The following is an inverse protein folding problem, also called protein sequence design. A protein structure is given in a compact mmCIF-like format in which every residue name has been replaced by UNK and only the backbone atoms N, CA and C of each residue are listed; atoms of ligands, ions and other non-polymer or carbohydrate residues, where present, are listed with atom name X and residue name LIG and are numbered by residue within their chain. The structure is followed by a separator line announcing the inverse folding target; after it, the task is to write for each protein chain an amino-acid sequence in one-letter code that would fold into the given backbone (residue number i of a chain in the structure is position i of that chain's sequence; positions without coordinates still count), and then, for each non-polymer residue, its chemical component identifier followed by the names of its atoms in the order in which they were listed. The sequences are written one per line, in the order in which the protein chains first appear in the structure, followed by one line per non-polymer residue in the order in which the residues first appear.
data_IF_019823009404
#
_entry.id   IF_019823009404
#
_cell.length_a   1.000
_cell.length_b   1.000
_cell.length_c   1.000
_cell.angle_alpha   90.00
_cell.angle_beta   90.00
_cell.angle_gamma   90.00
#
_symmetry.space_group_name_H-M   'P 1'
#
loop_
_entity.id
_entity.type
_entity.pdbx_description
1 polymer ?
#
# COMPACT_ATOMS: atom_id res chain seq x y z
N UNK A 1 16.06 13.49 3.81
CA UNK A 1 15.94 14.34 2.88
C UNK A 1 14.87 13.62 1.59
N UNK A 2 14.84 14.25 0.64
CA UNK A 2 13.94 13.47 -0.56
C UNK A 2 14.77 13.30 -1.65
N UNK A 3 14.92 11.89 -0.90
CA UNK A 3 15.50 10.56 -2.12
C UNK A 3 14.74 10.65 -3.30
N UNK A 4 15.32 10.66 -4.13
CA UNK A 4 14.86 10.81 -5.66
C UNK A 4 14.72 8.83 -5.88
N UNK A 5 13.27 8.33 -6.81
CA UNK A 5 12.66 7.26 -6.87
C UNK A 5 14.03 6.62 -7.44
N UNK A 6 14.81 6.61 -8.40
CA UNK A 6 15.43 5.93 -8.97
C UNK A 6 16.62 5.75 -8.11
N UNK A 7 16.59 6.63 -7.56
CA UNK A 7 18.19 6.25 -6.36
C UNK A 7 17.70 5.54 -5.23
N UNK A 8 16.40 5.68 -4.90
CA UNK A 8 16.20 4.93 -4.22
C UNK A 8 16.14 2.97 -4.37
N UNK A 9 15.61 3.26 -5.40
CA UNK A 9 15.45 1.71 -6.47
C UNK A 9 17.04 1.08 -6.62
N UNK A 10 18.01 2.02 -7.73
CA UNK A 10 19.12 1.75 -7.22
C UNK A 10 19.44 1.11 -5.80
N UNK A 11 19.59 1.83 -4.70
CA UNK A 11 20.38 1.29 -3.28
C UNK A 11 19.48 0.16 -2.76
N UNK A 12 18.07 -0.23 -3.23
CA UNK A 12 17.39 -1.28 -2.92
C UNK A 12 17.96 -2.04 -3.50
N UNK A 13 18.29 -2.51 -5.20
CA UNK A 13 18.56 -3.42 -6.18
C UNK A 13 20.28 -3.69 -6.16
N UNK A 14 21.09 -2.47 -5.52
CA UNK A 14 22.02 -2.99 -5.83
C UNK A 14 22.91 -3.18 -4.71
N UNK A 15 21.99 -3.14 -3.26
CA UNK A 15 22.32 -3.42 -1.98
C UNK A 15 22.93 -4.49 -1.65
N UNK A 16 24.53 -4.00 -0.98
CA UNK A 16 25.52 -5.44 -0.35
C UNK A 16 25.65 -4.82 1.48
N UNK A 17 26.18 -5.90 1.82
CA UNK A 17 26.26 -5.65 3.51
C UNK A 17 25.73 -6.76 4.16
N UNK A 18 25.30 -6.33 5.45
CA UNK A 18 24.81 -7.24 6.33
C UNK A 18 23.04 -6.77 6.32
N UNK A 19 22.41 -8.04 6.59
CA UNK A 19 21.00 -8.08 6.33
C UNK A 19 20.45 -7.67 7.54
N UNK A 20 21.40 -7.26 9.00
CA UNK A 20 20.95 -6.68 10.23
C UNK A 20 21.25 -5.19 10.31
N UNK A 21 22.68 -4.73 9.60
CA UNK A 21 22.93 -3.62 9.97
C UNK A 21 21.96 -2.47 9.00
N UNK A 22 21.58 -2.81 7.86
CA UNK A 22 20.88 -2.50 6.37
C UNK A 22 19.29 -3.51 5.90
N UNK A 23 18.38 -2.09 6.37
CA UNK A 23 17.38 -2.94 5.29
C UNK A 23 17.02 -3.32 3.94
N UNK A 24 17.77 -2.88 3.06
CA UNK A 24 17.96 -3.21 1.53
C UNK A 24 19.14 -4.40 1.19
N UNK A 25 19.40 -4.96 2.00
CA UNK A 25 20.35 -6.03 1.68
C UNK A 25 19.27 -7.35 2.11
N UNK A 26 18.43 -7.39 2.81
CA UNK A 26 17.53 -8.31 3.41
C UNK A 26 16.41 -8.30 2.66
N UNK A 27 16.36 -8.01 1.55
CA UNK A 27 15.71 -7.92 -0.02
C UNK A 27 15.85 -9.46 -0.46
N UNK A 28 17.36 -10.07 -0.78
CA UNK A 28 18.12 -10.66 -1.05
C UNK A 28 18.31 -11.67 -0.07
N UNK A 29 17.95 -11.89 1.09
CA UNK A 29 17.38 -12.92 2.01
C UNK A 29 16.13 -13.34 1.77
N UNK A 30 15.21 -12.42 1.40
CA UNK A 30 14.08 -12.84 1.49
C UNK A 30 13.59 -13.42 -0.55
N UNK A 31 14.52 -12.75 -1.64
CA UNK A 31 14.60 -13.08 -2.39
C UNK A 31 15.63 -13.87 -2.73
N UNK A 32 15.66 -14.92 -2.30
CA UNK A 32 17.22 -15.73 -2.17
C UNK A 32 17.68 -16.35 -3.97
N UNK A 33 16.62 -16.50 -4.69
CA UNK A 33 17.49 -17.13 -6.22
C UNK A 33 17.08 -16.01 -6.94
N UNK A 34 17.85 -16.00 -8.07
CA UNK A 34 18.08 -14.85 -9.21
C UNK A 34 16.28 -14.88 -9.77
N UNK A 35 15.98 -15.94 -9.74
CA UNK A 35 14.39 -16.24 -10.64
C UNK A 35 13.55 -15.67 -9.66
N UNK A 36 13.55 -15.80 -8.16
CA UNK A 36 12.87 -15.01 -7.19
C UNK A 36 12.71 -13.49 -7.29
N UNK A 37 13.88 -13.54 -7.34
CA UNK A 37 14.44 -11.79 -7.38
C UNK A 37 14.12 -11.12 -9.17
N UNK A 38 14.23 -11.95 -9.79
CA UNK A 38 13.72 -11.35 -11.49
C UNK A 38 12.24 -11.53 -11.28
N UNK A 39 11.11 -12.07 -10.66
CA UNK A 39 9.83 -12.16 -10.59
C UNK A 39 9.55 -11.43 -9.81
N UNK A 40 10.14 -10.72 -8.53
CA UNK A 40 10.07 -9.57 -7.52
C UNK A 40 9.81 -8.27 -8.12
N UNK A 41 11.12 -8.27 -9.29
CA UNK A 41 11.81 -7.07 -10.13
C UNK A 41 11.00 -6.44 -11.02
N UNK A 42 10.80 -7.78 -11.48
CA UNK A 42 9.33 -7.37 -12.89
C UNK A 42 7.70 -6.77 -12.49
N UNK A 43 7.75 -7.33 -11.44
CA UNK A 43 6.20 -7.05 -10.98
C UNK A 43 6.22 -5.92 -10.22
N UNK A 44 7.46 -5.75 -9.48
CA UNK A 44 7.25 -4.27 -9.06
C UNK A 44 7.26 -2.84 -9.43
N UNK A 45 9.15 -3.19 -10.21
CA UNK A 45 9.22 -1.60 -10.93
C UNK A 45 9.38 -1.75 -11.68
N UNK A 46 8.78 -2.74 -12.68
CA UNK A 46 8.60 -2.63 -14.41
C UNK A 46 6.80 -2.82 -14.64
N UNK A 47 6.29 -3.42 -13.75
CA UNK A 47 4.24 -3.41 -13.82
C UNK A 47 4.47 -4.56 -14.95
N UNK A 48 5.86 -5.54 -14.95
CA UNK A 48 5.37 -6.57 -15.44
C UNK A 48 5.56 -7.84 -14.75
N UNK A 49 4.71 -8.84 -15.30
CA UNK A 49 4.17 -10.27 -14.35
C UNK A 49 4.66 -11.46 -15.20
N UNK A 50 6.43 -11.93 -15.01
CA UNK A 50 7.01 -12.79 -15.66
C UNK A 50 6.80 -14.16 -15.08
N UNK A 51 6.14 -13.96 -13.70
CA UNK A 51 6.40 -15.34 -13.12
C UNK A 51 5.66 -16.44 -13.69
N UNK A 52 4.56 -16.33 -14.64
CA UNK A 52 4.55 -17.47 -15.14
C UNK A 52 4.56 -18.25 -16.07
N UNK A 53 5.51 -17.09 -17.24
CA UNK A 53 6.62 -17.25 -18.09
C UNK A 53 7.81 -18.19 -17.42
N UNK A 54 7.93 -18.15 -16.13
CA UNK A 54 9.17 -19.03 -15.28
C UNK A 54 9.01 -20.85 -15.91
N UNK A 55 7.70 -21.29 -16.30
CA UNK A 55 7.79 -22.54 -16.39
C UNK A 55 7.49 -23.11 -17.65
N UNK A 56 6.23 -21.93 -18.35
CA UNK A 56 5.59 -22.26 -19.86
C UNK A 56 5.62 -20.57 -20.36
N UNK A 57 5.57 -20.76 -21.78
CA UNK A 57 5.05 -19.03 -21.77
C UNK A 57 3.81 -18.92 -21.35
N UNK A 58 3.78 -17.40 -21.28
CA UNK A 58 2.65 -16.74 -20.98
C UNK A 58 1.45 -16.83 -21.35
N UNK A 59 0.24 -17.26 -20.95
CA UNK A 59 -0.82 -17.58 -21.63
C UNK A 59 -1.30 -16.55 -22.32
N UNK A 60 -1.73 -15.25 -22.00
CA UNK A 60 -2.10 -14.07 -22.15
C UNK A 60 -1.01 -12.67 -22.55
N UNK A 61 0.18 -13.12 -22.77
CA UNK A 61 1.34 -12.22 -23.16
C UNK A 61 2.25 -12.68 -24.05
N UNK A 62 3.46 -11.94 -24.50
CA UNK A 62 4.55 -12.80 -25.51
C UNK A 62 5.41 -13.07 -24.63
N UNK A 63 5.55 -13.04 -23.53
CA UNK A 63 6.71 -13.92 -22.50
C UNK A 63 7.12 -14.68 -22.46
N UNK A 64 7.97 -15.60 -22.79
CA UNK A 64 8.37 -16.91 -22.75
C UNK A 64 9.06 -17.00 -21.09
N UNK A 65 9.52 -18.86 -21.23
CA UNK A 65 10.78 -18.71 -20.32
C UNK A 65 12.14 -18.09 -20.55
N UNK A 66 12.33 -17.71 -21.88
CA UNK A 66 13.86 -16.98 -22.18
C UNK A 66 13.97 -15.33 -21.82
N UNK A 67 12.92 -15.53 -21.50
CA UNK A 67 12.40 -13.58 -21.32
C UNK A 67 12.78 -13.96 -19.54
N UNK A 68 11.71 -14.80 -18.73
CA UNK A 68 12.05 -14.43 -17.32
C UNK A 68 13.51 -14.94 -16.98
N UNK A 69 13.95 -15.86 -17.70
CA UNK A 69 15.71 -16.31 -16.94
C UNK A 69 16.78 -15.61 -17.54
N UNK A 70 16.52 -14.60 -18.41
CA UNK A 70 17.44 -13.75 -19.24
C UNK A 70 17.49 -12.29 -18.11
N UNK A 71 16.05 -12.34 -17.52
CA UNK A 71 16.00 -10.98 -16.41
C UNK A 71 16.83 -11.63 -14.91
N UNK A 72 16.49 -12.60 -14.69
CA UNK A 72 17.34 -13.24 -13.72
C UNK A 72 18.18 -13.72 -13.82
N UNK A 73 19.44 -13.68 -15.08
CA UNK A 73 20.53 -13.53 -15.04
C UNK A 73 21.96 -12.64 -14.60
N UNK A 74 20.80 -11.39 -14.87
CA UNK A 74 21.30 -10.09 -13.74
C UNK A 74 21.33 -10.08 -12.26
N UNK A 75 20.56 -11.00 -11.45
CA UNK A 75 20.77 -11.67 -10.28
C UNK A 75 21.80 -12.74 -9.83
N UNK A 76 22.41 -13.28 -11.24
CA UNK A 76 23.07 -14.80 -10.79
C UNK A 76 24.21 -14.78 -10.00
N UNK A 77 25.02 -13.10 -10.40
CA UNK A 77 26.46 -12.67 -9.81
C UNK A 77 26.04 -12.51 -8.05
N UNK A 78 24.83 -12.08 -7.51
CA UNK A 78 24.47 -12.07 -5.92
C UNK A 78 24.91 -13.32 -5.29
N UNK A 79 25.97 -12.93 -4.15
CA UNK A 79 26.46 -13.94 -3.23
C UNK A 79 26.05 -13.40 -1.63
N UNK A 80 26.34 -14.90 -1.32
CA UNK A 80 25.64 -14.41 0.49
C UNK A 80 26.46 -15.65 1.35
N UNK A 81 26.31 -15.06 2.37
CA UNK A 81 27.29 -15.66 3.88
C UNK A 81 26.70 -16.07 5.10
N UNK A 82 26.41 -16.74 5.78
CA UNK A 82 25.82 -16.52 6.93
C UNK A 82 24.92 -17.89 7.31
N UNK A 83 24.42 -18.42 8.14
CA UNK A 83 23.30 -19.26 8.50
C UNK A 83 22.05 -18.68 7.99
N UNK A 84 21.87 -17.63 7.83
CA UNK A 84 20.36 -17.13 7.59
C UNK A 84 19.24 -17.83 8.22
N UNK A 85 17.91 -17.59 7.80
CA UNK A 85 16.92 -18.15 8.55
C UNK A 85 16.94 -19.78 9.22
N UNK A 86 16.99 -19.71 10.38
CA UNK A 86 16.58 -20.90 10.89
C UNK A 86 15.19 -20.97 11.57
N UNK A 87 15.06 -21.86 11.68
CA UNK A 87 13.84 -21.90 12.67
C UNK A 87 13.97 -22.72 13.64
N UNK A 88 14.11 -22.19 15.07
CA UNK A 88 12.80 -21.20 15.83
C UNK A 88 13.57 -20.04 15.87
N UNK A 89 13.24 -19.10 15.54
CA UNK A 89 13.85 -17.66 16.03
C UNK A 89 15.50 -17.27 15.83
N UNK A 90 15.89 -17.68 15.24
CA UNK A 90 17.43 -16.50 14.75
C UNK A 90 17.49 -16.42 13.66
N UNK A 91 17.63 -15.20 13.01
CA UNK A 91 18.25 -15.08 11.84
C UNK A 91 19.53 -14.78 11.91
N UNK A 92 20.74 -15.87 11.70
CA UNK A 92 21.97 -15.05 11.72
C UNK A 92 22.16 -14.37 10.83
N UNK A 93 23.40 -13.40 11.01
CA UNK A 93 23.84 -12.52 9.93
C UNK A 93 24.12 -12.66 8.54
N UNK A 94 23.33 -12.59 7.43
CA UNK A 94 23.50 -13.08 6.10
C UNK A 94 24.20 -11.27 5.47
N UNK A 95 25.59 -11.85 5.13
CA UNK A 95 26.35 -10.90 4.62
C UNK A 95 25.90 -11.02 3.08
N UNK A 96 25.34 -10.22 2.30
CA UNK A 96 25.12 -10.26 1.02
C UNK A 96 26.24 -9.76 -0.34
N UNK A 97 26.67 -9.91 -1.24
CA UNK A 97 27.54 -9.28 -1.67
C UNK A 97 27.76 -9.20 -3.58
N UNK A 98 27.96 -8.74 -4.31
CA UNK A 98 27.65 -9.04 -5.99
C UNK A 98 28.88 -8.95 -6.59
N UNK A 99 29.10 -9.86 -7.38
CA UNK A 99 30.27 -10.52 -8.36
C UNK A 99 29.64 -9.70 -9.90
N UNK A 100 30.62 -10.06 -10.55
CA UNK A 100 30.22 -9.79 -12.33
C UNK A 100 29.92 -10.23 -12.92
N UNK A 101 30.05 -12.04 -12.29
CA UNK A 101 29.70 -12.98 -12.98
C UNK A 101 27.97 -13.14 -13.50
N UNK A 102 28.07 -13.61 -14.31
CA UNK A 102 26.34 -13.85 -14.87
C UNK A 102 26.69 -15.33 -15.89
N UNK A 103 25.72 -16.46 -14.47
CA UNK A 103 25.51 -17.29 -15.20
C UNK A 103 24.17 -17.86 -14.60
N UNK A 104 23.60 -17.97 -16.00
CA UNK A 104 21.74 -18.27 -15.75
C UNK A 104 22.05 -19.58 -17.17
N UNK A 105 21.53 -20.43 -16.86
CA UNK A 105 21.16 -21.25 -18.23
C UNK A 105 19.18 -21.50 -18.24
N UNK A 106 19.12 -21.66 -19.52
CA UNK A 106 17.59 -21.79 -20.07
C UNK A 106 17.48 -23.50 -19.58
N UNK A 107 16.31 -23.64 -18.59
CA UNK A 107 16.15 -24.54 -17.63
C UNK A 107 15.80 -25.95 -19.01
N UNK A 108 15.11 -25.46 -19.86
CA UNK A 108 14.70 -26.70 -20.83
C UNK A 108 16.38 -27.01 -21.99
N UNK A 109 16.44 -25.76 -22.56
CA UNK A 109 17.46 -25.92 -23.45
C UNK A 109 18.71 -26.49 -23.01
N UNK A 110 19.52 -25.85 -21.82
CA UNK A 110 20.82 -25.58 -21.12
C UNK A 110 21.18 -24.67 -22.02
N UNK A 111 20.98 -23.75 -23.27
CA UNK A 111 21.31 -22.00 -23.55
C UNK A 111 21.96 -21.50 -22.61
N UNK A 112 23.47 -21.37 -22.72
CA UNK A 112 23.80 -19.96 -21.90
C UNK A 112 22.98 -18.47 -22.42
N UNK A 113 22.42 -18.21 -20.79
CA UNK A 113 21.45 -16.64 -21.31
C UNK A 113 22.27 -15.76 -20.94
N UNK A 114 22.54 -14.62 -22.16
CA UNK A 114 22.64 -13.49 -21.77
C UNK A 114 21.67 -12.60 -20.76
N UNK A 115 22.33 -11.55 -20.18
CA UNK A 115 21.29 -11.13 -19.57
C UNK A 115 20.68 -9.77 -20.23
N UNK A 116 19.11 -9.54 -20.11
CA UNK A 116 18.20 -8.78 -20.69
C UNK A 116 16.71 -8.68 -20.16
N UNK A 117 16.53 -7.12 -20.14
CA UNK A 117 15.60 -6.95 -19.53
C UNK A 117 14.49 -6.96 -20.89
N UNK A 118 12.85 -7.13 -19.91
CA UNK A 118 11.65 -6.67 -20.64
C UNK A 118 11.96 -6.01 -21.39
N UNK A 119 11.89 -5.98 -22.84
CA UNK A 119 11.67 -5.25 -23.71
C UNK A 119 12.98 -4.14 -24.17
N UNK A 120 14.11 -4.94 -23.26
CA UNK A 120 15.18 -4.45 -23.77
C UNK A 120 16.39 -5.03 -24.77
N UNK A 121 17.37 -4.44 -25.29
CA UNK A 121 18.40 -4.91 -25.61
C UNK A 121 19.08 -5.75 -24.35
N UNK A 122 19.78 -7.10 -25.20
CA UNK A 122 20.65 -8.18 -24.48
C UNK A 122 21.90 -7.39 -24.24
N UNK A 123 22.57 -7.89 -23.17
CA UNK A 123 23.96 -6.55 -22.47
C UNK A 123 25.16 -7.58 -22.14
N UNK A 124 25.96 -7.18 -22.64
CA UNK A 124 27.26 -7.92 -22.27
C UNK A 124 27.88 -7.29 -21.04
N UNK A 125 27.81 -7.90 -19.85
CA UNK A 125 28.17 -7.69 -18.69
C UNK A 125 30.11 -7.06 -18.52
N UNK A 126 29.91 -6.02 -18.23
CA UNK A 126 31.73 -5.78 -17.97
C UNK A 126 32.12 -6.55 -16.96
N UNK A 127 33.35 -6.54 -16.86
CA UNK A 127 33.69 -7.81 -15.72
C UNK A 127 34.16 -6.86 -14.54
N UNK A 128 33.87 -5.83 -14.64
CA UNK A 128 34.47 -4.77 -13.04
C UNK A 128 32.85 -4.47 -12.90
N UNK A 129 31.80 -4.83 -13.27
CA UNK A 129 30.41 -4.01 -13.21
C UNK A 129 29.77 -5.28 -12.67
N UNK A 130 28.85 -4.96 -11.53
CA UNK A 130 27.66 -5.67 -11.19
C UNK A 130 26.53 -5.30 -11.82
N UNK A 131 26.01 -6.60 -12.47
CA UNK A 131 24.88 -6.82 -13.39
C UNK A 131 23.26 -6.07 -12.85
N UNK A 132 23.05 -6.31 -11.72
CA UNK A 132 22.26 -5.01 -10.98
C UNK A 132 22.28 -4.07 -11.16
N UNK A 133 23.31 -3.37 -11.65
CA UNK A 133 23.90 -1.98 -11.22
C UNK A 133 23.63 -1.77 -13.18
N UNK A 134 23.58 -2.37 -13.80
CA UNK A 134 23.85 -2.19 -15.46
C UNK A 134 22.31 -2.62 -15.50
N UNK A 135 21.09 -3.21 -14.47
CA UNK A 135 19.62 -3.28 -15.09
C UNK A 135 18.93 -2.10 -14.25
N UNK A 136 19.48 -1.57 -13.71
CA UNK A 136 19.19 -0.75 -13.07
C UNK A 136 19.62 0.83 -13.90
N UNK A 137 20.40 0.83 -14.36
CA UNK A 137 21.25 2.02 -15.29
C UNK A 137 19.93 1.54 -16.66
N UNK A 138 19.59 0.71 -16.91
CA UNK A 138 18.63 0.79 -17.91
C UNK A 138 17.16 1.24 -17.86
N UNK A 139 17.02 0.42 -16.43
CA UNK A 139 15.54 0.99 -16.18
C UNK A 139 15.56 2.67 -15.76
N UNK A 140 16.64 3.63 -15.21
CA UNK A 140 16.32 4.59 -15.31
C UNK A 140 16.54 5.40 -16.23
N UNK A 141 16.82 4.72 -17.58
CA UNK A 141 16.77 5.63 -18.83
C UNK A 141 15.30 6.75 -19.06
N UNK A 142 15.92 7.90 -19.67
CA UNK A 142 14.41 8.77 -19.80
C UNK A 142 13.46 7.80 -20.80
N UNK A 143 14.36 6.97 -21.78
CA UNK A 143 13.81 6.41 -22.74
C UNK A 143 12.90 4.68 -22.36
N UNK A 144 12.99 4.90 -20.96
CA UNK A 144 12.54 3.23 -20.49
C UNK A 144 11.01 3.37 -20.62
N UNK A 145 10.25 2.10 -20.94
CA UNK A 145 9.08 2.21 -20.98
C UNK A 145 7.94 2.04 -20.04
N UNK A 146 8.95 1.44 -19.31
CA UNK A 146 8.03 0.65 -18.26
C UNK A 146 8.47 1.07 -16.84
N UNK A 147 9.57 1.79 -16.37
CA UNK A 147 9.89 2.45 -14.96
C UNK A 147 9.05 2.93 -14.49
N UNK A 148 8.92 4.37 -15.45
CA UNK A 148 8.64 5.34 -14.69
C UNK A 148 6.57 5.12 -15.11
N UNK A 149 6.69 4.87 -15.97
CA UNK A 149 5.18 4.25 -15.76
C UNK A 149 4.33 3.15 -14.76
N UNK A 150 5.23 1.84 -14.54
CA UNK A 150 4.84 1.41 -13.14
C UNK A 150 5.00 2.34 -11.89
N UNK A 151 6.18 3.19 -11.33
CA UNK A 151 5.85 3.58 -10.21
C UNK A 151 4.88 5.13 -10.49
N UNK A 152 4.65 5.81 -11.44
CA UNK A 152 3.09 5.99 -11.44
C UNK A 152 2.32 6.10 -11.10
N UNK A 153 1.90 5.27 -11.96
CA UNK A 153 0.63 4.00 -11.86
C UNK A 153 0.60 3.80 -10.42
N UNK A 154 1.58 3.05 -9.71
CA UNK A 154 1.33 2.24 -8.69
C UNK A 154 0.93 4.06 -7.27
N UNK A 155 1.82 5.20 -7.14
CA UNK A 155 1.52 6.14 -7.12
C UNK A 155 0.10 6.72 -7.05
N UNK A 156 -0.75 7.02 -8.46
CA UNK A 156 -1.55 7.15 -8.91
C UNK A 156 -2.90 6.19 -8.00
N UNK A 157 -2.43 4.63 -7.94
CA UNK A 157 -3.59 3.78 -7.35
C UNK A 157 -3.70 4.21 -5.54
N UNK A 158 -2.30 4.82 -4.93
CA UNK A 158 -3.06 5.02 -3.87
C UNK A 158 -3.32 6.37 -3.67
N UNK A 159 -3.78 7.17 -4.38
CA UNK A 159 -4.73 8.06 -4.35
C UNK A 159 -5.88 8.25 -4.55
N UNK A 160 -6.32 7.44 -5.46
CA UNK A 160 -7.50 7.07 -6.41
C UNK A 160 -8.53 6.14 -6.11
N UNK A 161 -7.58 4.61 -5.36
CA UNK A 161 -8.03 3.56 -4.80
C UNK A 161 -7.69 2.62 -6.68
N UNK A 162 -7.83 2.75 -7.43
CA UNK A 162 -7.64 2.53 -8.62
C UNK A 162 -6.34 3.17 -9.73
N UNK A 163 -5.64 1.78 -10.35
CA UNK A 163 -4.42 2.25 -11.18
C UNK A 163 -4.83 2.57 -12.23
N UNK A 164 -4.22 3.44 -13.00
CA UNK A 164 -4.71 3.85 -14.76
C UNK A 164 -4.79 2.84 -15.39
N UNK A 165 -3.61 2.03 -15.14
CA UNK A 165 -3.67 0.03 -15.53
C UNK A 165 -3.99 -0.18 -13.92
N UNK A 166 -5.03 -1.09 -13.98
CA UNK A 166 -5.20 -2.16 -12.95
C UNK A 166 -5.72 -3.62 -13.40
N UNK A 167 -5.00 -4.09 -13.05
CA UNK A 167 -3.89 -4.20 -11.41
C UNK A 167 -2.80 -3.08 -11.29
N UNK A 168 -1.87 -2.52 -10.72
CA UNK A 168 -1.40 -1.79 -10.63
C UNK A 168 0.07 -2.38 -11.26
N UNK A 169 0.47 -3.51 -11.40
CA UNK A 169 1.55 -4.06 -12.17
C UNK A 169 1.58 -5.16 -12.94
N UNK A 170 -0.15 -4.93 -13.66
CA UNK A 170 -0.67 -5.84 -14.74
C UNK A 170 -0.16 -4.99 -16.15
N UNK A 171 0.42 -4.87 -16.42
CA UNK A 171 0.88 -3.70 -18.15
C UNK A 171 0.87 -4.76 -18.93
N UNK A 172 -0.07 -5.03 -19.95
CA UNK A 172 -0.17 -5.86 -20.88
C UNK A 172 -0.89 -5.14 -22.41
N UNK A 173 -0.65 -5.58 -23.13
CA UNK A 173 -1.60 -4.75 -24.25
C UNK A 173 -3.02 -5.52 -24.18
N UNK A 174 -3.31 -6.70 -23.52
CA UNK A 174 -4.81 -7.18 -23.32
C UNK A 174 -5.27 -6.13 -22.31
N UNK A 175 -4.46 -5.57 -21.24
CA UNK A 175 -4.89 -4.64 -19.90
C UNK A 175 -4.74 -2.90 -20.52
N UNK A 176 -4.87 -2.62 -21.60
CA UNK A 176 -4.50 -1.45 -21.43
C UNK A 176 -4.89 -0.24 -20.66
N UNK A 177 -4.25 0.80 -20.13
CA UNK A 177 -4.23 1.72 -19.53
C UNK A 177 -5.53 2.57 -20.08
N UNK A 178 -6.30 2.90 -19.05
CA UNK A 178 -7.89 3.35 -18.98
C UNK A 178 -7.81 4.97 -19.92
N UNK A 179 -6.55 5.74 -19.47
CA UNK A 179 -6.19 7.06 -20.34
C UNK A 179 -4.72 6.86 -20.13
N UNK A 180 -4.15 5.88 -21.70
CA UNK A 180 -2.49 6.32 -22.46
C UNK A 180 -2.11 7.41 -21.88
N UNK A 181 -2.64 8.81 -22.89
CA UNK A 181 -2.18 9.91 -22.71
C UNK A 181 -1.59 10.55 -21.42
N UNK A 182 -2.69 10.32 -20.45
CA UNK A 182 -2.15 10.82 -19.06
C UNK A 182 -1.26 9.76 -18.42
N UNK A 183 -1.25 8.74 -18.58
CA UNK A 183 -0.27 8.01 -18.57
C UNK A 183 1.17 8.19 -18.36
N UNK A 184 1.56 8.79 -19.94
CA UNK A 184 2.37 8.42 -20.59
C UNK A 184 3.07 10.35 -20.67
N UNK A 185 2.15 11.42 -19.90
CA UNK A 185 2.34 12.35 -19.66
C UNK A 185 2.74 12.32 -18.30
N UNK A 186 2.40 11.84 -17.73
CA UNK A 186 3.11 11.76 -15.66
C UNK A 186 4.10 11.02 -15.83
N UNK A 187 4.13 10.41 -16.67
CA UNK A 187 5.87 9.53 -16.58
C UNK A 187 7.04 9.99 -17.52
N UNK A 188 6.36 11.18 -18.00
CA UNK A 188 7.38 12.06 -18.70
C UNK A 188 8.10 13.21 -18.11
N UNK A 189 6.41 13.63 -17.02
CA UNK A 189 6.64 14.77 -15.98
C UNK A 189 7.85 14.23 -14.99
N UNK A 190 7.53 12.99 -14.95
CA UNK A 190 8.49 12.43 -13.97
C UNK A 190 9.94 12.15 -14.16
N UNK A 191 10.00 11.52 -14.81
CA UNK A 191 11.04 11.37 -15.74
C UNK A 191 11.91 12.96 -15.46
N UNK A 192 11.41 13.69 -15.96
CA UNK A 192 11.87 15.52 -15.98
C UNK A 192 12.23 16.26 -14.81
N UNK A 193 12.05 15.74 -14.11
CA UNK A 193 11.39 16.17 -12.35
C UNK A 193 12.69 15.05 -11.64
N UNK A 194 13.96 13.98 -12.74
CA UNK A 194 14.33 13.58 -11.98
C UNK A 194 14.12 12.56 -10.69
N UNK A 195 13.15 11.89 -11.17
CA UNK A 195 11.96 10.90 -10.39
C UNK A 195 11.76 11.46 -9.10
N UNK A 196 11.33 12.57 -8.70
CA UNK A 196 11.01 13.12 -7.72
C UNK A 196 9.94 12.75 -7.19
N UNK A 197 9.37 11.91 -6.47
CA UNK A 197 7.96 11.17 -5.48
C UNK A 197 7.05 12.80 -5.17
N UNK A 198 7.85 13.81 -4.87
CA UNK A 198 7.17 15.16 -3.82
C UNK A 198 6.78 15.59 -4.78
N UNK A 199 7.53 15.57 -6.02
CA UNK A 199 6.89 16.17 -7.32
C UNK A 199 5.67 15.91 -8.05
N UNK A 200 5.72 14.32 -8.03
CA UNK A 200 4.17 13.75 -8.78
C UNK A 200 2.97 13.41 -7.74
N UNK A 201 3.38 13.61 -6.45
CA UNK A 201 2.16 13.52 -5.31
C UNK A 201 2.02 15.22 -5.66
N UNK A 202 2.49 15.85 -5.46
CA UNK A 202 1.57 17.36 -5.89
C UNK A 202 1.29 17.75 -6.84
N UNK A 203 1.93 17.48 -8.09
CA UNK A 203 0.71 16.99 -9.39
C UNK A 203 -0.47 16.75 -9.23
N UNK A 204 -0.45 15.24 -8.75
CA UNK A 204 -1.68 14.24 -8.60
C UNK A 204 -2.60 14.94 -7.91
N UNK A 205 -2.14 15.73 -6.09
CA UNK A 205 -3.24 15.81 -5.63
C UNK A 205 -3.84 17.54 -5.86
N UNK A 206 -2.85 17.96 -6.81
CA UNK A 206 -3.59 19.52 -7.02
C UNK A 206 -4.21 19.68 -8.75
N UNK A 207 -4.55 18.63 -9.47
CA UNK A 207 -5.28 18.32 -10.44
C UNK A 207 -6.73 17.94 -10.27
N UNK A 208 -7.21 18.90 -11.17
CA UNK A 208 -8.98 18.84 -11.19
C UNK A 208 -9.40 17.69 -10.70
N UNK A 209 -8.64 16.44 -11.38
CA UNK A 209 -9.14 15.04 -11.13
C UNK A 209 -9.04 14.91 -9.79
N UNK A 210 -8.31 15.14 -8.79
CA UNK A 210 -8.79 14.52 -7.61
C UNK A 210 -9.44 15.71 -6.62
N UNK A 211 -9.63 16.72 -7.50
CA UNK A 211 -10.10 17.57 -6.75
C UNK A 211 -12.05 17.61 -6.81
N UNK A 212 -12.26 16.42 -7.30
CA UNK A 212 -13.73 16.13 -7.47
C UNK A 212 -14.49 15.85 -6.89
N UNK A 213 -15.70 16.31 -6.56
CA UNK A 213 -16.59 15.79 -5.77
C UNK A 213 -16.71 14.06 -5.76
N UNK A 214 -16.80 13.46 -4.41
CA UNK A 214 -17.44 12.05 -4.76
C UNK A 214 -18.82 12.00 -5.18
N UNK A 215 -20.07 13.09 -5.10
CA UNK A 215 -21.38 12.64 -5.35
C UNK A 215 -21.33 12.75 -7.03
N UNK A 216 -22.02 11.62 -7.44
CA UNK A 216 -22.61 10.89 -8.69
C UNK A 216 -23.55 12.16 -9.32
N UNK A 217 -23.69 12.57 -10.81
CA UNK A 217 -24.52 13.04 -11.09
C UNK A 217 -24.93 11.72 -11.78
N UNK A 218 -26.06 12.20 -12.78
CA UNK A 218 -26.75 10.70 -13.91
C UNK A 218 -25.88 10.19 -15.08
N UNK A 219 -25.20 11.27 -15.37
CA UNK A 219 -24.10 10.58 -16.51
C UNK A 219 -22.72 9.88 -15.94
N UNK A 220 -22.73 9.86 -14.84
CA UNK A 220 -20.91 9.22 -14.37
C UNK A 220 -21.30 8.38 -12.66
N UNK A 221 -22.82 8.23 -12.44
CA UNK A 221 -23.33 6.73 -11.38
C UNK A 221 -22.30 5.90 -11.70
N UNK A 222 -22.61 5.44 -12.91
CA UNK A 222 -22.14 3.74 -13.20
C UNK A 222 -20.11 3.83 -13.45
N UNK A 223 -19.61 5.36 -13.17
CA UNK A 223 -18.40 5.15 -14.30
C UNK A 223 -17.87 4.69 -12.68
N UNK A 224 -16.40 3.75 -12.95
CA UNK A 224 -16.22 2.90 -12.05
C UNK A 224 -14.56 3.04 -12.35
N UNK A 225 -13.83 3.60 -13.42
CA UNK A 225 -12.51 3.52 -13.79
C UNK A 225 -12.00 4.90 -14.56
N UNK A 226 -12.81 5.68 -15.13
CA UNK A 226 -12.20 7.04 -16.06
C UNK A 226 -11.90 8.41 -14.86
N UNK A 227 -12.07 7.89 -13.56
CA UNK A 227 -11.96 8.82 -12.44
C UNK A 227 -13.04 10.77 -12.74
N UNK A 228 -14.47 10.31 -13.35
CA UNK A 228 -15.05 11.05 -13.65
C UNK A 228 -15.60 11.81 -12.32
N UNK A 229 -15.10 11.37 -10.92
CA UNK A 229 -15.46 11.54 -9.71
C UNK A 229 -14.61 11.15 -9.17
N UNK A 230 -14.79 12.07 -7.50
CA UNK A 230 -13.62 10.74 -6.18
C UNK A 230 -14.35 9.95 -5.84
N UNK A 231 -13.64 8.80 -6.18
CA UNK A 231 -14.54 7.28 -5.63
C UNK A 231 -13.79 7.29 -4.01
N UNK A 232 -15.28 7.36 -3.26
CA UNK A 232 -14.75 7.05 -1.72
C UNK A 232 -13.81 5.61 -1.44
N UNK A 233 -12.99 5.57 -0.67
CA UNK A 233 -12.17 5.01 -0.49
C UNK A 233 -12.14 4.20 0.97
N UNK A 234 -11.90 3.16 1.41
CA UNK A 234 -12.22 2.53 2.10
C UNK A 234 -11.12 2.89 3.02
N UNK A 235 -11.11 3.27 4.35
CA UNK A 235 -9.40 3.50 5.53
C UNK A 235 -8.96 1.54 5.16
N UNK A 236 -7.57 1.61 5.17
CA UNK A 236 -6.82 0.85 5.68
C UNK A 236 -7.68 0.29 7.42
N UNK A 237 -6.92 -1.15 7.54
CA UNK A 237 -7.29 -1.64 8.96
C UNK A 237 -6.68 -0.44 9.97
N UNK A 238 -5.36 -0.02 10.26
CA UNK A 238 -4.68 0.40 10.84
C UNK A 238 -5.01 1.56 10.85
N UNK A 239 -5.18 2.63 9.72
CA UNK A 239 -5.99 4.15 9.60
C UNK A 239 -6.91 4.21 10.01
N UNK A 240 -7.87 3.11 10.38
CA UNK A 240 -9.54 2.73 10.56
C UNK A 240 -9.22 2.85 12.17
N UNK A 241 -8.10 1.92 12.78
CA UNK A 241 -7.75 1.93 14.10
C UNK A 241 -7.30 3.10 15.23
N UNK A 242 -6.84 4.25 14.41
CA UNK A 242 -5.99 5.14 14.56
C UNK A 242 -7.33 6.06 14.50
N UNK A 243 -8.32 5.76 13.93
CA UNK A 243 -9.41 6.79 13.79
C UNK A 243 -10.21 7.09 14.85
N UNK A 244 -10.27 5.22 15.52
CA UNK A 244 -11.42 5.61 16.02
C UNK A 244 -10.49 5.49 17.19
N UNK A 245 -9.62 5.36 17.93
CA UNK A 245 -8.83 6.29 18.60
C UNK A 245 -9.28 7.50 19.23
N UNK A 246 -8.43 8.30 17.49
CA UNK A 246 -8.77 9.79 18.01
C UNK A 246 -9.90 10.26 18.12
N UNK A 247 -10.94 9.39 17.25
CA UNK A 247 -12.47 9.88 17.56
C UNK A 247 -13.03 9.83 19.12
N UNK A 248 -12.47 8.26 20.10
CA UNK A 248 -12.95 8.17 20.86
C UNK A 248 -11.80 8.70 22.43
N UNK A 249 -10.90 9.93 21.46
CA UNK A 249 -9.62 9.88 22.62
C UNK A 249 -9.21 8.99 23.44
N UNK A 250 -8.98 8.06 22.93
CA UNK A 250 -8.30 6.78 23.74
C UNK A 250 -7.04 6.43 23.04
N UNK A 251 -6.48 4.96 23.39
CA UNK A 251 -4.97 5.04 23.13
C UNK A 251 -4.66 3.41 23.24
N UNK A 252 -4.25 3.05 22.71
CA UNK A 252 -3.84 1.23 22.27
C UNK A 252 -2.28 1.11 22.63
N UNK A 253 -2.08 0.34 23.50
CA UNK A 253 -0.95 0.06 23.35
C UNK A 253 -0.14 -0.99 22.25
N UNK A 254 0.54 -1.18 21.84
CA UNK A 254 1.29 -2.53 20.72
C UNK A 254 2.78 -3.27 21.13
N UNK A 255 2.62 -4.09 21.18
CA UNK A 255 3.51 -5.05 21.89
C UNK A 255 5.12 -4.41 21.08
N UNK A 256 6.25 -4.37 22.13
CA UNK A 256 7.16 -4.23 21.09
C UNK A 256 7.81 -2.93 20.40
N UNK A 257 6.18 -1.90 20.55
CA UNK A 257 6.37 -0.44 20.41
C UNK A 257 6.23 0.62 21.81
N UNK A 258 6.83 1.79 21.27
CA UNK A 258 6.77 2.53 22.38
C UNK A 258 5.32 3.51 22.73
N UNK A 259 4.97 3.41 24.05
CA UNK A 259 3.74 4.37 23.99
C UNK A 259 2.70 5.44 23.67
N UNK A 260 1.94 5.25 23.31
CA UNK A 260 1.25 6.04 22.44
C UNK A 260 1.60 6.24 21.02
N UNK A 261 2.48 4.64 20.51
CA UNK A 261 2.78 4.82 18.71
C UNK A 261 1.10 4.52 18.17
N UNK A 262 1.21 5.08 17.16
CA UNK A 262 -0.40 4.48 15.95
C UNK A 262 -0.32 3.40 15.89
N UNK A 263 -1.53 2.50 15.20
CA UNK A 263 -1.61 1.69 14.43
C UNK A 263 -1.18 1.38 13.41
N UNK A 264 -0.85 2.27 12.65
CA UNK A 264 -0.06 2.66 10.84
C UNK A 264 1.47 2.25 11.41
N UNK A 265 2.15 2.55 12.90
CA UNK A 265 3.72 2.36 13.30
C UNK A 265 3.79 0.69 13.06
N UNK A 266 2.38 -0.21 12.85
CA UNK A 266 2.80 -1.34 13.47
C UNK A 266 3.69 -2.11 12.07
N UNK A 267 4.91 -2.66 12.85
CA UNK A 267 5.61 -3.47 12.04
C UNK A 267 5.01 -4.65 11.19
N UNK A 268 4.06 -5.21 11.60
CA UNK A 268 3.67 -6.79 11.00
C UNK A 268 2.35 -7.24 11.38
N UNK A 269 2.23 -8.27 11.07
CA UNK A 269 0.90 -9.24 11.30
C UNK A 269 1.57 -9.75 12.79
N UNK A 270 2.58 -9.95 12.76
CA UNK A 270 2.60 -10.90 13.91
C UNK A 270 2.09 -9.80 15.04
N UNK A 271 2.11 -8.88 15.72
CA UNK A 271 1.27 -8.06 16.51
C UNK A 271 -0.08 -8.75 16.66
N UNK A 272 -0.23 -8.85 17.68
CA UNK A 272 -2.17 -9.35 17.77
C UNK A 272 -2.76 -7.91 17.89
N UNK A 273 -4.34 -8.10 17.01
CA UNK A 273 -5.17 -7.26 16.76
C UNK A 273 -6.38 -7.86 16.21
N UNK A 274 -7.17 -7.92 16.94
CA UNK A 274 -8.51 -8.43 16.86
C UNK A 274 -9.42 -7.21 15.48
N UNK A 275 -9.16 -6.33 15.65
CA UNK A 275 -9.15 -5.25 15.10
C UNK A 275 -9.08 -4.96 13.67
N UNK A 276 -7.58 -4.96 13.62
CA UNK A 276 -6.89 -5.00 12.52
C UNK A 276 -6.94 -6.31 11.73
N UNK A 277 -7.08 -7.26 12.12
CA UNK A 277 -7.32 -8.73 11.51
C UNK A 277 -8.72 -8.53 11.01
N UNK A 278 -9.49 -8.23 11.76
CA UNK A 278 -11.39 -8.07 11.13
C UNK A 278 -11.31 -7.47 9.88
N UNK A 279 -10.67 -6.47 9.98
CA UNK A 279 -10.58 -5.57 8.77
C UNK A 279 -9.37 -5.50 7.72
N UNK A 280 -8.93 -7.03 7.73
CA UNK A 280 -8.29 -7.37 6.23
C UNK A 280 -6.52 -6.80 6.10
N UNK A 281 -5.96 -6.34 7.59
CA UNK A 281 -4.60 -5.89 7.41
C UNK A 281 -3.67 -6.76 6.67
N UNK A 282 -3.05 -6.96 6.05
CA UNK A 282 -2.14 -7.53 5.25
C UNK A 282 -1.43 -8.63 5.82
N UNK A 283 -1.10 -9.30 5.53
CA UNK A 283 -0.12 -10.63 6.04
C UNK A 283 1.31 -10.78 5.08
N UNK A 284 2.38 -10.07 5.69
CA UNK A 284 3.76 -9.75 5.23
C UNK A 284 4.36 -11.61 4.72
N UNK A 285 3.56 -12.58 5.45
CA UNK A 285 4.45 -13.82 5.13
C UNK A 285 3.60 -15.02 5.06
N UNK A 286 2.22 -14.03 4.39
CA UNK A 286 1.37 -15.51 3.77
C UNK A 286 2.12 -15.71 2.37
N UNK A 287 2.05 -16.63 1.24
CA UNK A 287 1.97 -16.90 -0.18
C UNK A 287 1.13 -16.44 -0.87
N UNK A 288 1.55 -15.79 -2.04
CA UNK A 288 0.30 -14.76 -2.12
C UNK A 288 0.42 -13.33 -1.53
N UNK A 289 0.97 -12.02 -1.68
CA UNK A 289 0.70 -10.86 -0.72
C UNK A 289 -0.74 -10.95 -0.71
N UNK A 290 -1.06 -11.39 0.06
CA UNK A 290 -3.17 -11.04 -0.30
C UNK A 290 -2.91 -9.42 0.03
N UNK A 291 -3.18 -8.68 -1.35
CA UNK A 291 -3.56 -6.78 -1.07
C UNK A 291 -4.42 -6.95 -0.21
N UNK A 292 -4.82 -5.72 0.41
CA UNK A 292 -5.75 -5.42 1.43
C UNK A 292 -6.80 -5.40 0.17
N UNK A 293 -7.42 -6.42 1.19
CA UNK A 293 -9.22 -6.44 0.93
C UNK A 293 -10.01 -5.90 1.70
N UNK A 294 -10.01 -4.55 0.30
CA UNK A 294 -11.18 -3.47 0.61
C UNK A 294 -12.70 -3.90 0.87
N UNK A 295 -13.11 -5.01 0.65
CA UNK A 295 -14.56 -5.39 0.37
C UNK A 295 -15.03 -5.90 1.46
N UNK A 296 -16.11 -5.04 1.66
CA UNK A 296 -17.11 -5.03 3.17
C UNK A 296 -17.52 -6.65 3.30
N UNK A 297 -17.46 -6.85 4.74
CA UNK A 297 -17.97 -7.91 5.29
C UNK A 297 -18.73 -8.05 6.35
N UNK A 298 -19.34 -9.11 6.52
CA UNK A 298 -20.04 -9.16 7.70
C UNK A 298 -19.44 -9.20 8.94
N UNK A 299 -18.08 -9.91 8.91
CA UNK A 299 -17.52 -10.00 9.91
C UNK A 299 -16.91 -8.39 10.68
N UNK A 300 -16.46 -7.89 9.58
CA UNK A 300 -15.97 -6.11 10.20
C UNK A 300 -17.34 -5.54 10.75
N UNK A 301 -18.65 -5.49 9.98
CA UNK A 301 -19.52 -4.96 10.82
C UNK A 301 -20.13 -5.78 12.16
N UNK A 302 -20.60 -6.84 12.02
CA UNK A 302 -20.34 -7.58 13.45
C UNK A 302 -19.37 -7.28 14.68
N UNK A 303 -17.85 -6.69 14.06
CA UNK A 303 -16.94 -6.17 14.97
C UNK A 303 -17.14 -4.70 15.54
N UNK A 304 -17.31 -4.22 14.58
CA UNK A 304 -17.82 -2.67 14.61
C UNK A 304 -18.98 -2.66 15.85
N UNK A 305 -20.16 -3.18 15.42
CA UNK A 305 -21.33 -3.65 16.75
C UNK A 305 -21.13 -4.04 18.01
N UNK A 306 -20.20 -5.41 17.77
CA UNK A 306 -20.49 -6.04 19.07
C UNK A 306 -18.90 -5.88 20.01
N UNK A 307 -17.61 -5.50 19.42
CA UNK A 307 -16.53 -5.97 20.22
C UNK A 307 -16.66 -5.06 21.60
N UNK A 308 -16.17 -5.54 22.50
CA UNK A 308 -15.99 -5.40 23.55
C UNK A 308 -15.19 -4.35 23.40
N UNK A 309 -13.75 -4.37 23.17
CA UNK A 309 -12.70 -3.57 23.24
C UNK A 309 -13.19 -2.22 22.38
N UNK A 310 -14.24 -2.27 21.42
CA UNK A 310 -14.81 -1.19 20.89
C UNK A 310 -15.49 -0.29 21.35
N UNK A 311 -16.03 -1.27 22.39
CA UNK A 311 -17.34 -0.38 23.39
C UNK A 311 -16.43 0.01 25.05
N UNK A 312 -15.79 -0.63 25.10
CA UNK A 312 -14.81 -0.12 26.14
C UNK A 312 -14.01 1.57 25.74
N UNK A 313 -13.73 1.73 24.16
CA UNK A 313 -12.89 2.87 23.95
C UNK A 313 -13.99 3.93 23.94
N UNK A 314 -15.37 3.91 23.32
CA UNK A 314 -16.95 4.28 23.76
C UNK A 314 -16.84 4.95 25.00
N UNK A 315 -17.00 4.18 26.09
CA UNK A 315 -17.14 4.33 27.19
C UNK A 315 -15.84 4.40 28.19
N UNK A 316 -14.69 4.63 27.59
CA UNK A 316 -13.67 4.96 28.74
C UNK A 316 -14.30 6.14 29.77
N UNK A 317 -13.16 6.11 30.80
CA UNK A 317 -13.50 6.74 31.82
C UNK A 317 -12.65 8.71 31.63
N UNK A 318 -11.88 8.36 31.07
CA UNK A 318 -11.00 9.03 29.87
C UNK A 318 -11.01 9.78 28.69
N UNK A 319 -12.26 8.94 28.07
CA UNK A 319 -12.38 9.19 26.69
C UNK A 319 -13.23 10.31 26.54
N UNK A 320 -12.87 10.92 25.16
CA UNK A 320 -14.07 11.81 24.34
C UNK A 320 -15.43 12.06 24.51
N UNK A 321 -16.55 10.88 24.96
CA UNK A 321 -17.71 11.03 25.36
C UNK A 321 -17.85 11.10 26.72
N UNK A 322 -17.05 11.00 27.49
CA UNK A 322 -17.10 10.90 28.95
C UNK A 322 -16.70 12.17 29.24
N UNK A 323 -15.92 13.18 28.45
CA UNK A 323 -15.40 14.35 28.95
C UNK A 323 -16.42 15.16 28.49
N UNK A 324 -16.83 14.96 27.23
CA UNK A 324 -17.95 15.60 26.55
C UNK A 324 -19.72 16.10 27.77
N UNK A 325 -19.54 14.57 28.34
CA UNK A 325 -20.77 14.42 29.15
C UNK A 325 -20.42 15.18 30.58
N UNK A 326 -19.44 15.27 31.24
CA UNK A 326 -19.40 15.95 32.19
C UNK A 326 -19.04 17.52 32.33
N UNK A 327 -18.95 18.08 30.66
CA UNK A 327 -18.33 19.40 30.37
C UNK A 327 -19.67 20.06 30.40
N UNK A 328 -19.66 21.76 30.03
CA UNK A 328 -20.77 22.60 30.10
C UNK A 328 -21.61 22.90 29.04
N UNK A 329 -20.58 22.20 27.60
CA UNK A 329 -21.47 22.48 26.36
C UNK A 329 -22.89 22.16 26.31
N UNK A 330 -23.54 23.04 25.40
CA UNK A 330 -24.63 22.93 24.95
C UNK A 330 -25.26 21.23 24.00
N UNK A 331 -25.86 20.26 24.09
CA UNK A 331 -26.51 19.06 23.65
C UNK A 331 -26.10 19.27 21.58
N UNK A 332 -26.89 20.70 21.71
CA UNK A 332 -26.00 20.99 20.15
C UNK A 332 -24.58 21.00 20.14
N UNK A 333 -23.97 21.71 20.90
CA UNK A 333 -22.64 21.83 20.73
C UNK A 333 -21.82 20.29 20.64
N UNK A 334 -22.32 19.66 21.56
CA UNK A 334 -21.77 18.13 21.72
C UNK A 334 -21.97 17.28 20.69
N UNK A 335 -23.31 17.38 19.79
CA UNK A 335 -23.85 16.79 18.20
C UNK A 335 -22.21 17.57 17.53
N UNK A 336 -22.30 18.85 17.23
CA UNK A 336 -21.58 19.03 16.64
C UNK A 336 -19.71 18.90 16.50
N UNK A 337 -19.19 18.91 18.05
CA UNK A 337 -18.09 18.15 18.67
C UNK A 337 -18.06 16.91 17.60
N UNK A 338 -18.74 16.08 18.01
CA UNK A 338 -18.74 14.57 17.59
C UNK A 338 -18.20 14.58 16.06
N UNK A 339 -19.51 15.12 15.52
CA UNK A 339 -19.50 14.94 14.03
C UNK A 339 -17.97 15.74 13.64
N UNK A 340 -17.54 16.74 14.08
CA UNK A 340 -16.28 17.17 13.42
C UNK A 340 -15.42 16.38 13.70
N UNK A 341 -15.63 15.67 14.93
CA UNK A 341 -14.28 14.42 15.35
C UNK A 341 -14.39 13.48 14.09
N UNK A 342 -15.24 12.61 14.30
CA UNK A 342 -15.69 11.47 13.31
C UNK A 342 -15.72 11.95 11.78
N UNK A 343 -16.15 12.73 11.45
CA UNK A 343 -16.17 12.73 9.78
C UNK A 343 -15.49 14.50 9.50
N UNK A 344 -14.70 14.85 10.23
CA UNK A 344 -14.32 16.46 9.67
C UNK A 344 -15.48 17.57 9.11
N UNK A 345 -17.04 17.48 9.36
CA UNK A 345 -17.85 18.12 9.45
C UNK A 345 -18.95 18.32 9.97
N UNK A 346 -19.93 18.93 10.06
CA UNK A 346 -20.73 19.85 10.61
C UNK A 346 -21.33 18.46 10.84
N UNK A 347 -23.12 18.63 11.58
CA UNK A 347 -24.22 17.69 11.13
C UNK A 347 -24.71 18.63 9.90
N UNK A 348 -25.80 18.03 8.88
CA UNK A 348 -27.08 18.77 8.82
C UNK A 348 -27.66 19.07 9.76
N UNK A 349 -29.00 20.14 9.37
CA UNK A 349 -29.69 20.37 10.28
C UNK A 349 -30.92 19.20 10.27
N UNK A 350 -31.33 18.37 9.60
CA UNK A 350 -31.71 17.22 9.37
C UNK A 350 -31.02 15.90 10.48
N UNK A 351 -29.89 15.71 10.41
CA UNK A 351 -28.69 14.79 11.42
C UNK A 351 -28.64 15.59 12.54
N UNK A 352 -28.72 16.84 12.89
CA UNK A 352 -28.81 17.47 13.94
C UNK A 352 -29.71 17.17 14.56
N UNK A 353 -31.36 17.30 14.58
CA UNK A 353 -32.56 17.44 14.99
C UNK A 353 -32.66 15.43 15.41
N UNK A 354 -32.14 14.85 14.66
CA UNK A 354 -32.09 13.20 14.78
C UNK A 354 -31.24 12.79 15.85
N UNK A 355 -29.68 13.60 15.90
CA UNK A 355 -28.69 13.44 17.22
C UNK A 355 -29.33 13.97 18.15
N UNK A 356 -30.36 14.86 18.46
CA UNK A 356 -30.79 15.52 19.95
C UNK A 356 -31.72 14.58 20.16
N UNK A 357 -32.16 14.03 19.93
CA UNK A 357 -33.37 12.85 20.15
C UNK A 357 -32.88 11.74 21.23
N UNK A 358 -31.19 11.37 20.96
CA UNK A 358 -30.48 10.58 21.92
C UNK A 358 -30.72 10.48 23.33
N UNK A 359 -30.60 12.47 23.32
CA UNK A 359 -30.71 13.25 24.61
C UNK A 359 -31.71 13.32 25.74
N UNK A 360 -33.28 12.70 24.41
CA UNK A 360 -34.16 12.57 24.88
C UNK A 360 -34.82 11.60 25.28
N UNK A 361 -33.92 10.28 25.06
CA UNK A 361 -34.93 8.62 24.60
C UNK A 361 -35.11 8.74 26.21
N UNK A 362 -35.88 7.54 26.56
CA UNK A 362 -36.44 7.39 27.72
C UNK A 362 -34.97 6.12 28.52
N UNK A 363 -34.73 6.95 29.68
CA UNK A 363 -33.53 6.32 30.23
C UNK A 363 -32.41 6.83 30.15
N UNK A 364 -32.54 7.74 29.06
CA UNK A 364 -30.99 8.18 28.74
C UNK A 364 -30.40 9.43 29.67
N UNK A 365 -29.02 8.99 29.99
CA UNK A 365 -28.57 9.74 31.14
C UNK A 365 -27.72 10.78 29.89
N UNK A 366 -26.84 11.99 30.29
CA UNK A 366 -26.47 12.81 29.20
C UNK A 366 -25.26 12.19 28.84
N UNK A 367 -24.65 11.33 29.96
CA UNK A 367 -23.36 10.04 29.59
C UNK A 367 -24.18 9.45 28.32
N UNK A 368 -24.63 8.47 28.37
CA UNK A 368 -25.25 7.08 28.00
C UNK A 368 -25.82 8.30 26.38
N UNK A 369 -26.36 9.42 26.62
CA UNK A 369 -25.98 9.56 25.04
C UNK A 369 -25.34 9.65 23.71
N UNK A 370 -23.95 10.44 25.01
CA UNK A 370 -23.25 10.54 24.39
C UNK A 370 -22.63 9.80 23.56
N UNK A 371 -22.36 8.78 24.73
CA UNK A 371 -21.45 7.45 24.18
C UNK A 371 -22.20 6.50 22.95
N UNK A 372 -23.60 6.84 22.84
CA UNK A 372 -24.60 6.00 21.71
C UNK A 372 -24.53 6.83 20.53
N UNK A 373 -24.67 8.22 20.80
CA UNK A 373 -24.13 9.09 19.56
C UNK A 373 -22.76 8.55 19.00
N UNK A 374 -21.98 8.87 20.08
CA UNK A 374 -20.55 8.27 19.56
C UNK A 374 -20.36 6.86 18.77
N UNK A 375 -21.20 5.90 19.28
CA UNK A 375 -20.55 4.71 18.69
C UNK A 375 -21.68 4.52 17.25
N UNK A 376 -23.05 5.32 17.63
CA UNK A 376 -23.94 5.01 16.14
C UNK A 376 -23.19 5.68 14.70
N UNK A 377 -22.36 6.95 15.53
CA UNK A 377 -21.42 7.53 14.49
C UNK A 377 -20.25 6.50 13.93
N UNK A 378 -19.57 5.93 15.00
CA UNK A 378 -18.48 4.98 14.62
C UNK A 378 -18.87 3.51 13.36
N UNK A 379 -20.23 3.20 14.18
CA UNK A 379 -20.79 2.22 13.18
C UNK A 379 -21.40 2.52 11.87
N UNK A 380 -21.50 4.22 11.59
CA UNK A 380 -22.05 4.41 10.39
C UNK A 380 -21.15 3.83 8.91
N UNK A 381 -21.51 4.12 8.15
CA UNK A 381 -20.96 3.53 6.64
C UNK A 381 -19.96 5.03 6.30
N UNK A 382 -20.22 6.58 6.92
CA UNK A 382 -19.31 7.50 6.80
C UNK A 382 -18.02 7.48 7.12
N UNK A 383 -18.35 6.57 8.46
CA UNK A 383 -16.73 6.82 9.18
C UNK A 383 -15.73 5.77 8.78
N UNK A 384 -16.31 4.65 8.08
CA UNK A 384 -15.29 3.81 7.27
C UNK A 384 -14.77 4.32 6.01
N UNK A 385 -14.80 5.36 5.64
CA UNK A 385 -14.83 6.17 3.86
C UNK A 385 -13.96 7.18 4.14
N UNK A 386 -12.95 7.64 3.00
CA UNK A 386 -12.69 9.02 3.05
C UNK A 386 -13.37 9.05 2.06
N UNK A 387 -14.23 10.30 2.16
CA UNK A 387 -14.86 10.67 1.12
C UNK A 387 -14.99 12.13 0.79
#
# INVERSE_FOLDING_TARGET
QNKPYDQFVRELLTAQGSTHKAGPPALFRDKRTPEDASGFVSQVFLGVRLDCARCHHHPSEKWDQKDYYQLAAFFSGTRRKGQGISAPISGEPEYIWATSSVAMKHPVTGEDLKPRAPDGPEVVIPTDRDPRAVLVDWMTQPENPLFARAAVNRVWAQFFGRGIVDPVDDFRASNPPTNEPLLDWLAKDFVAHKFDLKHLMRTILNSHTYQLSSTANETNVGDTKNYSRSYRRRLPAEVLLDAVMQVTATRETFNGLAEGSRALQTWNHMLSSEFMDAFGRPNSSAECPCERDAKPSMVQALHMMNSTKLNAKVTAAEGRARQLAAGKATEEDIVKELYLSAYNRRPTDEELVLAKKAFTAKDATRQSAVEDLLWALLNSAEFVFNH
#
